data_IF_937452669419
#
_entry.id   IF_937452669419
#
_cell.length_a   1.000
_cell.length_b   1.000
_cell.length_c   1.000
_cell.angle_alpha   90.00
_cell.angle_beta   90.00
_cell.angle_gamma   90.00
#
_symmetry.space_group_name_H-M   'P 1'
#
loop_
_entity.id
_entity.type
_entity.pdbx_description
1 polymer ?
#
# COMPACT_ATOMS: atom_id res chain seq x y z
N UNK A 1 -28.74 15.21 18.88
CA UNK A 1 -27.72 14.57 17.68
C UNK A 1 -29.12 14.15 17.07
N UNK A 2 -28.41 14.15 15.76
CA UNK A 2 -29.43 13.85 14.50
C UNK A 2 -29.65 12.11 14.26
N UNK A 3 -30.81 11.51 14.27
CA UNK A 3 -30.84 9.88 14.49
C UNK A 3 -29.76 9.62 13.06
N UNK A 4 -30.09 10.15 11.77
CA UNK A 4 -28.99 9.70 10.74
C UNK A 4 -27.60 9.59 11.57
N UNK A 5 -27.12 10.69 12.02
CA UNK A 5 -25.49 11.00 12.48
C UNK A 5 -25.26 9.55 13.54
N UNK A 6 -26.27 8.71 14.18
CA UNK A 6 -26.30 7.52 15.15
C UNK A 6 -26.37 6.73 13.97
N UNK A 7 -27.15 6.18 13.20
CA UNK A 7 -27.16 5.38 12.51
C UNK A 7 -26.09 5.04 11.73
N UNK A 8 -25.14 6.31 11.13
CA UNK A 8 -23.86 5.94 10.03
C UNK A 8 -22.90 5.68 11.25
N UNK A 9 -23.13 5.91 12.65
CA UNK A 9 -21.89 5.73 13.82
C UNK A 9 -22.15 3.57 13.64
N UNK A 10 -23.05 3.45 13.90
CA UNK A 10 -23.87 2.33 13.84
C UNK A 10 -22.85 1.14 12.75
N UNK A 11 -23.27 1.70 11.50
CA UNK A 11 -22.92 1.06 10.51
C UNK A 11 -21.21 0.99 10.28
N UNK A 12 -20.85 2.27 10.73
CA UNK A 12 -19.19 2.29 10.89
C UNK A 12 -19.27 1.29 11.90
N UNK A 13 -19.89 1.12 13.14
CA UNK A 13 -18.74 0.05 14.03
C UNK A 13 -19.13 -1.57 13.46
N UNK A 14 -19.97 -1.47 12.94
CA UNK A 14 -20.55 -2.62 12.02
C UNK A 14 -19.61 -3.15 11.06
N UNK A 15 -19.06 -1.87 10.00
CA UNK A 15 -18.02 -1.88 9.29
C UNK A 15 -16.63 -2.56 9.74
N UNK A 16 -16.05 -2.05 11.02
CA UNK A 16 -15.28 -2.03 11.88
C UNK A 16 -14.78 -3.59 12.26
N UNK A 17 -15.88 -4.22 12.50
CA UNK A 17 -16.16 -5.86 13.26
C UNK A 17 -16.31 -6.49 12.29
N UNK A 18 -16.85 -6.45 11.23
CA UNK A 18 -17.56 -7.65 10.15
C UNK A 18 -16.38 -8.10 9.88
N UNK A 19 -16.22 -9.69 9.48
CA UNK A 19 -15.56 -10.61 8.70
C UNK A 19 -15.13 -9.95 8.12
N UNK A 20 -13.85 -10.53 7.74
CA UNK A 20 -13.10 -10.61 6.48
C UNK A 20 -12.67 -12.08 5.59
N UNK A 21 -12.92 -13.11 6.35
CA UNK A 21 -12.34 -14.14 6.22
C UNK A 21 -12.95 -14.57 4.51
N UNK A 22 -14.01 -14.21 4.42
CA UNK A 22 -14.72 -14.54 3.07
C UNK A 22 -14.80 -13.50 1.44
N UNK A 23 -13.61 -12.16 2.06
CA UNK A 23 -13.11 -11.69 0.77
C UNK A 23 -11.54 -12.21 0.72
N UNK A 24 -11.36 -12.93 -0.70
CA UNK A 24 -10.21 -13.25 -1.55
C UNK A 24 -9.34 -11.94 -1.96
N UNK A 25 -8.83 -11.14 -1.11
CA UNK A 25 -7.89 -10.22 -1.68
C UNK A 25 -6.79 -10.52 -2.80
N UNK A 26 -6.76 -10.02 -3.56
CA UNK A 26 -5.56 -10.28 -4.69
C UNK A 26 -4.68 -9.10 -4.27
N UNK A 27 -5.06 -7.77 -4.35
CA UNK A 27 -4.28 -6.56 -4.21
C UNK A 27 -4.70 -5.71 -3.16
N UNK A 28 -4.16 -5.44 -1.79
CA UNK A 28 -4.33 -4.76 -0.59
C UNK A 28 -3.77 -3.30 -1.34
N UNK A 29 -4.28 -2.30 -0.75
CA UNK A 29 -3.76 -0.50 -0.94
C UNK A 29 -3.65 0.10 0.34
N UNK A 30 -2.96 0.28 0.98
CA UNK A 30 -2.89 1.10 2.33
C UNK A 30 -2.22 2.56 2.15
N UNK A 31 -2.67 3.60 2.51
CA UNK A 31 -2.36 4.40 2.51
C UNK A 31 -2.70 5.71 3.82
N UNK A 32 -2.20 6.46 4.38
CA UNK A 32 -2.49 7.40 5.22
C UNK A 32 -3.07 8.82 5.07
N UNK A 33 -3.85 9.25 5.68
CA UNK A 33 -4.59 10.84 4.96
C UNK A 33 -4.20 11.50 6.61
N UNK A 34 -3.94 12.63 6.19
CA UNK A 34 -3.49 13.61 7.52
C UNK A 34 -4.56 14.27 8.03
N UNK A 35 -5.73 14.08 9.08
CA UNK A 35 -6.89 14.85 9.45
C UNK A 35 -6.73 15.69 10.45
N UNK A 36 -7.50 16.63 10.57
CA UNK A 36 -7.55 17.54 12.14
C UNK A 36 -8.81 16.53 12.87
N UNK A 37 -8.85 15.64 13.72
CA UNK A 37 -9.23 14.69 14.18
C UNK A 37 -9.48 15.49 15.85
N UNK A 38 -8.98 16.47 16.02
CA UNK A 38 -8.87 17.10 17.64
C UNK A 38 -8.86 18.91 17.16
N UNK A 39 -9.56 19.55 17.13
CA UNK A 39 -9.72 21.09 17.38
C UNK A 39 -8.46 21.76 18.41
N UNK A 40 -7.82 22.15 17.72
CA UNK A 40 -6.06 23.08 18.40
C UNK A 40 -5.56 21.93 18.05
N UNK A 41 -5.07 20.90 17.85
CA UNK A 41 -4.24 19.86 17.71
C UNK A 41 -4.06 19.91 16.31
N UNK A 42 -2.39 19.85 16.07
CA UNK A 42 -1.67 18.84 14.81
C UNK A 42 -2.96 18.11 14.07
N UNK A 43 -2.77 17.88 12.42
CA UNK A 43 -3.56 16.63 11.95
C UNK A 43 -2.84 15.39 12.51
N UNK A 44 -3.55 14.25 12.58
CA UNK A 44 -3.64 13.15 13.10
C UNK A 44 -3.37 12.04 11.58
N UNK A 45 -2.74 11.26 11.52
CA UNK A 45 -2.67 10.34 10.29
C UNK A 45 -4.02 9.74 10.77
N UNK A 46 -4.97 9.08 9.46
CA UNK A 46 -6.05 8.23 9.41
C UNK A 46 -5.48 7.17 8.40
N UNK A 47 -5.54 5.86 8.70
CA UNK A 47 -5.04 5.05 7.79
C UNK A 47 -6.80 4.39 7.38
N UNK A 48 -5.90 3.51 5.41
CA UNK A 48 -7.56 3.77 5.27
C UNK A 48 -7.07 1.98 4.09
N UNK A 49 -7.82 1.27 4.44
CA UNK A 49 -7.19 -0.14 3.56
C UNK A 49 -8.01 -0.63 2.32
N UNK A 50 -7.82 -0.62 1.45
CA UNK A 50 -8.74 -0.82 0.12
C UNK A 50 -8.79 -2.52 -0.25
N UNK A 51 -9.05 -3.07 -0.64
CA UNK A 51 -8.87 -4.60 -1.27
C UNK A 51 -9.58 -4.26 -2.58
N UNK A 52 -8.79 -4.76 -3.93
CA UNK A 52 -9.73 -5.54 -4.81
C UNK A 52 -9.56 -7.22 -4.82
N UNK A 53 -10.52 -7.94 -4.57
CA UNK A 53 -10.67 -9.36 -4.46
C UNK A 53 -10.51 -10.10 -6.30
N UNK A 54 -10.55 -11.03 -6.13
CA UNK A 54 -11.10 -12.31 -7.62
C UNK A 54 -11.40 -12.14 -8.45
N UNK A 55 -13.01 -11.58 -7.96
CA UNK A 55 -14.18 -10.92 -8.97
C UNK A 55 -14.00 -9.52 -9.18
N UNK A 56 -12.90 -9.05 -9.05
CA UNK A 56 -12.43 -7.87 -9.54
C UNK A 56 -12.97 -6.70 -8.64
N UNK A 57 -13.68 -7.00 -7.80
CA UNK A 57 -14.66 -6.04 -7.22
C UNK A 57 -13.94 -5.07 -5.91
N UNK A 58 -14.10 -4.17 -5.65
CA UNK A 58 -12.84 -3.13 -5.06
C UNK A 58 -14.03 -2.85 -3.37
N UNK A 59 -13.69 -3.33 -2.30
CA UNK A 59 -13.89 -3.11 -1.28
C UNK A 59 -13.26 -2.33 -0.21
N UNK A 60 -13.84 -1.37 0.80
CA UNK A 60 -12.92 -1.16 1.74
C UNK A 60 -12.95 -1.69 2.52
N UNK A 61 -12.09 -1.78 3.27
CA UNK A 61 -11.58 -2.94 4.31
C UNK A 61 -11.58 -2.47 5.92
N UNK A 62 -10.28 -1.54 6.23
CA UNK A 62 -10.80 -0.81 6.98
C UNK A 62 -10.20 0.76 7.36
N UNK A 63 -10.89 1.26 8.21
CA UNK A 63 -10.25 2.98 8.03
C UNK A 63 -10.14 2.96 9.70
N UNK A 64 -9.26 3.75 10.16
CA UNK A 64 -8.69 3.81 11.63
C UNK A 64 -7.88 4.96 11.69
N UNK A 65 -8.60 5.57 13.12
CA UNK A 65 -7.41 6.86 13.37
C UNK A 65 -6.36 6.06 14.22
N UNK A 66 -5.18 7.12 13.55
CA UNK A 66 -3.73 6.64 14.35
C UNK A 66 -3.47 7.43 14.84
N UNK A 67 -2.57 7.80 16.39
CA UNK A 67 -1.80 8.61 16.72
C UNK A 67 -0.82 9.81 16.01
N UNK A 68 -0.41 7.92 15.47
CA UNK A 68 0.95 8.97 14.63
C UNK A 68 1.03 7.66 13.57
N UNK A 69 2.35 8.00 12.35
CA UNK A 69 2.09 6.77 11.69
C UNK A 69 3.16 6.16 11.73
N UNK A 70 3.58 5.31 13.06
CA UNK A 70 4.70 4.45 13.55
C UNK A 70 4.59 3.18 13.17
N UNK A 71 5.34 1.92 13.64
CA UNK A 71 5.23 0.64 12.96
C UNK A 71 4.13 0.23 13.83
N UNK A 72 3.88 0.57 15.31
CA UNK A 72 2.92 0.00 16.39
C UNK A 72 1.66 0.08 16.10
N UNK A 73 1.25 1.54 15.44
CA UNK A 73 -0.07 1.90 15.07
C UNK A 73 -0.47 1.33 13.61
N UNK A 74 0.55 1.26 12.88
CA UNK A 74 0.04 0.12 11.61
C UNK A 74 0.40 -1.23 11.83
N UNK A 75 0.98 -1.82 12.81
CA UNK A 75 1.05 -3.18 12.99
C UNK A 75 -0.62 -3.15 12.97
N UNK A 76 -1.05 -2.83 14.41
CA UNK A 76 -1.99 -2.83 14.93
C UNK A 76 -3.19 -2.51 13.96
N UNK A 77 -3.44 -2.06 13.10
CA UNK A 77 -3.80 -1.82 11.79
C UNK A 77 -4.18 -3.39 10.66
N UNK A 78 -3.08 -3.77 10.91
CA UNK A 78 -2.89 -5.33 9.93
C UNK A 78 -3.04 -6.64 10.49
N UNK A 79 -3.13 -6.05 12.52
CA UNK A 79 -2.94 -7.11 12.55
C UNK A 79 -5.44 -7.43 13.21
N UNK A 80 -5.59 -5.87 13.13
CA UNK A 80 -6.88 -6.12 13.20
C UNK A 80 -7.98 -6.65 12.14
N UNK A 81 -7.61 -6.45 11.27
CA UNK A 81 -7.83 -7.29 9.51
C UNK A 81 -7.23 -8.59 9.75
N UNK A 82 -6.25 -9.65 10.28
CA UNK A 82 -5.55 -10.52 10.12
C UNK A 82 -6.45 -10.82 10.89
N UNK A 83 -7.05 -10.45 12.30
CA UNK A 83 -8.19 -10.73 13.37
C UNK A 83 -9.68 -11.36 13.12
N UNK A 84 -9.79 -10.70 12.10
CA UNK A 84 -11.10 -10.72 11.43
C UNK A 84 -11.22 -11.66 9.91
N UNK A 85 -10.15 -12.56 9.98
CA UNK A 85 -9.83 -13.40 9.29
C UNK A 85 -9.31 -12.90 7.66
N UNK A 86 -8.76 -11.53 7.54
CA UNK A 86 -8.03 -11.67 6.34
C UNK A 86 -7.06 -12.30 5.86
N UNK A 87 -6.88 -12.86 4.99
CA UNK A 87 -5.87 -13.82 3.97
C UNK A 87 -4.76 -12.88 4.15
N UNK A 88 -3.18 -13.47 3.58
CA UNK A 88 -2.51 -12.87 2.89
C UNK A 88 -2.60 -12.81 1.09
N UNK A 89 -3.08 -11.23 0.82
CA UNK A 89 -3.08 -10.75 -0.45
C UNK A 89 -1.85 -11.48 -1.02
N UNK A 90 -2.27 -11.12 -2.62
CA UNK A 90 -0.71 -10.81 -3.30
C UNK A 90 -0.04 -10.31 -3.74
N UNK A 91 -0.62 -8.91 -3.38
CA UNK A 91 0.66 -7.77 -3.26
C UNK A 91 -0.16 -6.58 -2.44
N UNK A 92 0.62 -5.89 -1.62
CA UNK A 92 0.37 -4.64 -0.56
C UNK A 92 0.97 -3.69 -1.20
N UNK A 93 0.40 -2.67 -1.81
CA UNK A 93 0.65 -1.37 -2.06
C UNK A 93 0.97 -0.44 -0.81
N UNK A 94 1.87 0.28 -0.70
CA UNK A 94 2.08 1.46 0.27
C UNK A 94 3.28 2.36 -0.15
N UNK A 95 2.79 3.45 0.77
CA UNK A 95 3.95 4.42 0.09
C UNK A 95 5.71 4.36 0.53
N UNK A 96 5.52 3.10 1.63
CA UNK A 96 6.82 2.61 1.59
C UNK A 96 7.65 3.47 3.00
N UNK A 97 6.83 3.94 3.85
CA UNK A 97 7.28 4.22 5.14
C UNK A 97 7.82 2.94 5.69
N UNK A 98 9.23 3.20 6.47
CA UNK A 98 9.70 2.02 7.11
C UNK A 98 8.43 1.24 8.06
N UNK A 99 7.82 1.91 9.02
CA UNK A 99 6.95 1.38 9.60
C UNK A 99 5.72 0.76 9.14
N UNK A 100 5.28 1.22 7.88
CA UNK A 100 4.54 0.49 7.08
C UNK A 100 5.29 -0.74 6.34
N UNK A 101 6.37 -0.66 6.16
CA UNK A 101 7.25 -1.98 5.41
C UNK A 101 7.27 -3.33 6.36
N UNK A 102 7.77 -3.02 7.76
CA UNK A 102 7.90 -3.96 8.80
C UNK A 102 6.50 -4.18 8.61
N UNK A 103 5.41 -4.24 9.21
CA UNK A 103 4.13 -3.96 9.53
C UNK A 103 3.88 -5.16 8.15
N UNK A 104 3.82 -4.59 7.11
CA UNK A 104 3.57 -6.07 5.89
C UNK A 104 4.54 -7.06 6.08
N UNK A 105 5.42 -6.61 6.12
CA UNK A 105 6.69 -8.23 6.32
C UNK A 105 6.21 -9.01 7.49
N UNK A 106 5.82 -8.88 8.74
CA UNK A 106 5.07 -8.88 9.91
C UNK A 106 3.61 -9.73 9.94
N UNK A 107 2.69 -9.00 9.27
CA UNK A 107 1.65 -9.38 9.13
C UNK A 107 1.32 -9.89 7.68
N UNK A 108 1.55 -9.54 6.69
CA UNK A 108 1.37 -10.30 5.60
C UNK A 108 2.75 -11.27 4.65
N UNK A 109 3.48 -12.20 5.29
CA UNK A 109 4.99 -12.43 5.35
C UNK A 109 4.73 -13.36 3.44
N UNK A 110 4.04 -13.50 3.25
CA UNK A 110 3.48 -14.49 2.20
C UNK A 110 2.85 -12.95 0.76
N UNK A 111 2.83 -12.36 1.19
CA UNK A 111 2.76 -11.17 -0.11
C UNK A 111 3.76 -10.38 -0.28
N UNK A 112 3.81 -10.40 -2.04
CA UNK A 112 4.39 -9.26 -2.56
C UNK A 112 4.38 -8.07 -2.11
N UNK A 113 5.19 -6.92 -1.71
CA UNK A 113 5.67 -5.40 -1.53
C UNK A 113 5.68 -4.72 -2.65
N UNK A 114 4.45 -3.62 -2.64
CA UNK A 114 4.95 -2.78 -4.19
C UNK A 114 4.71 -1.42 -3.51
N UNK A 115 6.05 -0.94 -3.51
CA UNK A 115 5.90 0.37 -2.96
C UNK A 115 5.35 1.32 -4.30
N UNK A 116 4.56 2.51 -3.34
CA UNK A 116 4.07 3.50 -4.59
C UNK A 116 4.81 4.39 -5.10
N UNK A 117 4.61 4.37 -7.19
CA UNK A 117 5.60 4.77 -7.58
C UNK A 117 5.41 6.14 -7.49
N UNK A 118 3.92 7.10 -7.57
CA UNK A 118 4.01 8.35 -7.58
C UNK A 118 4.74 9.13 -6.01
N UNK A 119 4.74 8.41 -5.00
CA UNK A 119 5.54 9.03 -3.50
C UNK A 119 7.02 8.79 -4.26
N UNK A 120 7.26 7.84 -4.87
CA UNK A 120 8.42 7.38 -5.16
C UNK A 120 9.08 8.59 -6.13
N UNK A 121 8.08 9.00 -7.33
CA UNK A 121 8.44 10.00 -8.33
C UNK A 121 8.65 11.49 -7.41
N UNK A 122 7.52 11.25 -6.50
CA UNK A 122 7.68 12.51 -5.87
C UNK A 122 9.11 12.78 -4.60
N UNK A 123 9.56 11.82 -4.41
CA UNK A 123 10.71 11.76 -3.53
C UNK A 123 12.54 11.63 -4.38
N UNK A 124 11.79 11.30 -5.88
CA UNK A 124 12.97 11.31 -6.65
C UNK A 124 13.29 12.99 -7.40
N UNK A 125 11.91 13.36 -7.75
CA UNK A 125 11.98 15.11 -8.10
C UNK A 125 12.63 16.09 -6.86
N UNK A 126 12.67 15.97 -5.63
CA UNK A 126 13.39 16.52 -5.02
C UNK A 126 14.49 16.75 -4.79
N UNK A 127 15.21 15.27 -4.98
CA UNK A 127 16.93 14.98 -5.24
C UNK A 127 17.23 15.67 -6.23
N UNK A 128 16.53 15.68 -7.54
CA UNK A 128 16.85 15.53 -9.14
C UNK A 128 16.69 17.43 -9.18
N UNK A 129 18.01 18.09 -10.15
CA UNK A 129 18.01 19.02 -10.25
C UNK A 129 16.81 19.51 -11.48
N UNK A 130 16.21 20.18 -11.26
CA UNK A 130 15.22 20.86 -12.17
C UNK A 130 15.80 20.85 -13.55
N UNK A 131 16.38 21.44 -14.37
CA UNK A 131 16.91 20.52 -15.66
C UNK A 131 17.23 19.54 -16.25
N UNK A 132 17.80 18.38 -15.11
CA UNK A 132 17.97 17.09 -15.29
C UNK A 132 16.69 16.06 -15.33
N UNK A 133 15.90 17.02 -14.42
CA UNK A 133 14.74 16.04 -14.05
C UNK A 133 13.98 15.31 -15.07
N UNK A 134 13.66 16.10 -16.16
CA UNK A 134 12.59 15.68 -17.48
C UNK A 134 13.35 14.57 -18.12
N UNK A 135 14.89 14.26 -17.90
CA UNK A 135 15.60 13.06 -18.31
C UNK A 135 15.71 12.01 -17.02
N UNK A 136 16.32 12.17 -16.03
CA UNK A 136 15.58 11.10 -14.95
C UNK A 136 14.77 10.74 -15.09
N UNK A 137 13.33 11.28 -14.83
CA UNK A 137 12.23 11.18 -14.87
C UNK A 137 11.89 10.43 -15.90
N UNK A 138 11.97 10.25 -17.07
CA UNK A 138 11.70 9.54 -18.48
C UNK A 138 12.97 8.35 -18.06
N UNK A 139 14.06 8.19 -17.61
CA UNK A 139 14.86 6.79 -17.29
C UNK A 139 14.01 5.92 -16.08
N UNK A 140 13.75 6.69 -15.45
CA UNK A 140 13.41 5.91 -14.09
C UNK A 140 12.14 5.32 -14.23
N UNK A 141 11.09 6.31 -14.77
CA UNK A 141 9.76 5.67 -15.52
C UNK A 141 9.96 4.19 -16.59
N UNK A 142 10.91 4.44 -17.26
CA UNK A 142 11.38 3.26 -17.81
C UNK A 142 11.52 2.07 -17.87
N UNK A 143 12.31 2.01 -16.81
CA UNK A 143 12.56 1.20 -15.61
C UNK A 143 10.72 0.91 -14.78
N UNK A 144 10.47 1.70 -13.96
CA UNK A 144 8.87 0.90 -13.55
C UNK A 144 8.57 0.48 -14.69
N UNK A 145 8.51 1.07 -15.60
CA UNK A 145 7.26 0.51 -16.90
C UNK A 145 8.16 -0.58 -17.82
N UNK A 146 9.09 -1.57 -17.59
CA UNK A 146 9.77 -2.18 -18.12
C UNK A 146 8.86 -3.56 -18.37
N UNK A 147 8.98 -4.28 -19.36
CA UNK A 147 8.25 -5.30 -20.01
C UNK A 147 8.38 -6.46 -18.93
N UNK A 148 9.67 -6.73 -18.27
CA UNK A 148 10.16 -7.41 -17.23
C UNK A 148 10.80 -7.21 -16.29
N UNK A 149 10.52 -7.79 -14.94
CA UNK A 149 11.87 -7.17 -13.64
C UNK A 149 13.23 -7.45 -14.42
N UNK A 150 13.50 -8.26 -15.00
CA UNK A 150 14.67 -8.11 -15.34
C UNK A 150 15.19 -7.52 -16.37
N UNK A 151 14.57 -6.78 -16.94
CA UNK A 151 15.19 -5.23 -17.92
C UNK A 151 14.88 -4.38 -17.13
N UNK A 152 13.83 -4.53 -16.34
CA UNK A 152 13.77 -3.12 -15.24
C UNK A 152 15.29 -2.80 -14.69
N UNK A 153 15.90 -4.01 -13.70
CA UNK A 153 16.99 -3.98 -13.41
C UNK A 153 18.62 -3.91 -14.40
N UNK A 154 17.96 -4.50 -15.91
CA UNK A 154 19.19 -3.46 -16.45
C UNK A 154 19.19 -2.05 -16.78
N UNK A 155 17.86 -1.55 -17.24
CA UNK A 155 17.83 -0.09 -16.99
C UNK A 155 18.16 0.66 -16.16
N UNK A 156 17.95 -0.14 -15.08
CA UNK A 156 18.54 0.79 -13.42
C UNK A 156 20.21 0.80 -13.54
N UNK A 157 20.92 -0.39 -13.69
CA UNK A 157 22.29 -0.19 -13.80
C UNK A 157 22.74 0.57 -14.89
N UNK A 158 21.86 1.51 -16.30
CA UNK A 158 22.34 2.55 -16.91
C UNK A 158 22.12 3.93 -16.29
N UNK A 159 20.89 4.10 -15.38
CA UNK A 159 20.86 4.79 -14.40
C UNK A 159 22.41 5.27 -12.92
N UNK A 160 22.66 4.18 -12.70
CA UNK A 160 23.28 3.80 -11.86
C UNK A 160 25.01 4.42 -12.25
N UNK A 161 25.53 4.15 -13.66
CA UNK A 161 26.45 4.18 -14.14
C UNK A 161 26.34 6.02 -14.73
N UNK A 162 25.46 5.94 -15.27
CA UNK A 162 25.44 7.88 -15.92
C UNK A 162 25.00 8.58 -14.48
N UNK A 163 24.46 8.46 -13.72
CA UNK A 163 24.41 9.71 -12.82
C UNK A 163 24.62 9.30 -11.06
N UNK A 164 25.74 8.06 -10.93
CA UNK A 164 25.92 7.26 -9.71
C UNK A 164 27.34 8.68 -9.43
N UNK A 165 27.30 9.47 -9.84
CA UNK A 165 28.36 10.42 -9.16
C UNK A 165 28.01 11.83 -9.66
N UNK A 166 27.25 12.06 -10.40
CA UNK A 166 26.45 13.18 -10.70
C UNK A 166 25.45 13.65 -9.81
N UNK A 167 24.76 12.71 -9.51
CA UNK A 167 23.54 12.72 -8.63
C UNK A 167 23.14 11.47 -7.48
N UNK A 168 24.42 11.18 -6.83
CA UNK A 168 24.66 9.99 -6.02
C UNK A 168 22.99 9.96 -4.89
N UNK A 169 22.91 11.10 -4.13
CA UNK A 169 21.61 10.70 -3.41
C UNK A 169 19.98 10.89 -4.14
N UNK A 170 20.12 11.04 -5.39
CA UNK A 170 18.91 10.72 -6.23
C UNK A 170 18.96 8.98 -6.62
N UNK A 171 20.28 8.51 -7.09
CA UNK A 171 20.54 7.46 -7.41
C UNK A 171 20.20 6.13 -5.83
N UNK A 172 20.73 6.62 -4.83
CA UNK A 172 20.69 6.20 -3.81
C UNK A 172 19.07 6.15 -3.35
N UNK A 173 18.14 6.90 -3.70
CA UNK A 173 16.96 7.27 -3.77
C UNK A 173 16.17 6.45 -4.28
N UNK A 174 16.44 5.89 -5.83
CA UNK A 174 16.03 5.61 -6.73
C UNK A 174 16.48 3.71 -6.29
N UNK A 175 17.71 3.39 -5.82
CA UNK A 175 17.77 1.89 -5.43
C UNK A 175 17.21 1.82 -4.51
N UNK A 176 16.76 2.60 -3.16
CA UNK A 176 16.14 2.22 -2.25
C UNK A 176 15.12 1.74 -2.20
N UNK A 177 14.73 -0.02 -1.72
CA UNK A 177 13.99 -0.59 -2.01
C UNK A 177 13.06 -0.83 -3.61
N UNK A 178 14.51 -0.82 -4.31
CA UNK A 178 14.09 -0.98 -5.84
C UNK A 178 13.04 -2.43 -6.23
N UNK A 179 13.11 -3.69 -5.66
CA UNK A 179 12.27 -4.17 -5.91
C UNK A 179 11.52 -4.39 -5.53
N UNK A 180 10.97 -3.75 -4.69
CA UNK A 180 9.60 -3.38 -4.35
C UNK A 180 9.58 -1.91 -5.18
N UNK A 181 9.67 -1.33 -6.22
CA UNK A 181 9.14 -0.86 -6.63
C UNK A 181 8.91 -0.94 -7.97
N UNK A 182 9.29 -2.87 -8.42
CA UNK A 182 9.19 -3.44 -9.27
C UNK A 182 7.89 -4.52 -9.53
N UNK A 183 7.53 -4.69 -8.07
CA UNK A 183 6.98 -5.99 -8.15
C UNK A 183 5.93 -5.95 -8.83
N UNK A 184 5.03 -5.35 -9.01
CA UNK A 184 3.94 -4.98 -10.04
C UNK A 184 4.15 -5.76 -11.31
N UNK A 185 5.57 -5.58 -12.13
CA UNK A 185 5.73 -6.62 -13.17
C UNK A 185 5.46 -7.98 -13.30
N UNK A 186 5.55 -8.42 -12.21
CA UNK A 186 5.29 -9.77 -12.21
C UNK A 186 3.70 -10.46 -12.36
N UNK A 187 2.84 -9.24 -12.19
CA UNK A 187 1.02 -9.03 -12.30
C UNK A 187 1.13 -9.43 -14.07
N UNK A 188 -0.06 -9.55 -14.41
CA UNK A 188 -0.30 -9.71 -15.73
C UNK A 188 -0.27 -8.01 -15.91
N UNK A 189 -0.23 -7.77 -17.29
CA UNK A 189 0.10 -6.68 -18.04
C UNK A 189 -1.47 -5.79 -17.72
N UNK A 190 -2.25 -5.81 -18.20
CA UNK A 190 -3.63 -5.13 -17.62
C UNK A 190 -3.74 -4.28 -16.55
N UNK A 191 -3.23 -5.30 -15.22
CA UNK A 191 -2.75 -5.08 -14.07
C UNK A 191 -2.21 -4.05 -13.24
N UNK A 192 -1.08 -4.07 -14.09
CA UNK A 192 0.06 -3.00 -13.73
C UNK A 192 -0.17 -1.85 -13.60
N UNK A 193 -0.89 -1.32 -14.38
CA UNK A 193 -1.10 0.17 -14.26
C UNK A 193 -1.73 0.35 -13.10
N UNK A 194 -2.68 -0.24 -12.24
CA UNK A 194 -3.49 -0.15 -11.29
C UNK A 194 -3.09 -0.22 -10.06
N UNK A 195 -2.12 -1.28 -9.56
CA UNK A 195 -1.39 -2.03 -8.87
C UNK A 195 0.10 -0.81 -8.49
N UNK A 196 0.26 -0.22 -9.33
CA UNK A 196 1.69 0.34 -9.32
C UNK A 196 1.79 1.69 -8.03
N UNK A 197 0.61 1.69 -8.12
CA UNK A 197 0.54 3.39 -7.28
C UNK A 197 -0.80 3.29 -6.42
N UNK A 198 -1.00 4.26 -4.97
CA UNK A 198 -1.91 4.23 -3.80
C UNK A 198 -3.06 5.53 -4.81
N UNK A 199 -2.64 5.81 -5.92
CA UNK A 199 -3.44 7.39 -6.15
C UNK A 199 -5.03 7.09 -6.65
N UNK A 200 -5.34 5.70 -6.78
CA UNK A 200 -6.71 5.43 -6.38
C UNK A 200 -6.92 5.88 -4.71
N UNK A 201 -6.47 5.64 -3.94
CA UNK A 201 -6.66 6.16 -2.24
C UNK A 201 -6.87 7.63 -2.57
N UNK A 202 -5.58 8.54 -3.13
CA UNK A 202 -6.00 9.92 -3.01
C UNK A 202 -6.41 10.54 -3.94
N UNK A 203 -7.49 9.85 -4.62
CA UNK A 203 -8.26 10.39 -5.23
C UNK A 203 -9.66 9.98 -4.30
N UNK A 204 -9.62 9.04 -3.59
CA UNK A 204 -10.75 8.72 -2.36
C UNK A 204 -10.70 10.15 -1.30
N UNK A 205 -9.53 10.25 -0.49
CA UNK A 205 -9.26 11.27 -0.09
C UNK A 205 -9.15 12.60 -0.60
N UNK A 206 -8.75 13.05 -1.54
CA UNK A 206 -9.29 14.00 -2.68
C UNK A 206 -10.78 14.16 -2.48
N UNK A 207 -12.25 13.65 -2.83
CA UNK A 207 -13.09 13.55 -2.96
C UNK A 207 -13.65 13.67 -1.19
N UNK A 208 -13.17 12.93 -0.58
CA UNK A 208 -13.53 13.48 1.44
C UNK A 208 -12.79 14.30 1.59
N UNK A 209 -12.16 15.07 1.50
CA UNK A 209 -11.17 16.36 1.33
C UNK A 209 -12.74 17.35 1.31
N UNK A 210 -13.02 17.26 -0.02
CA UNK A 210 -13.66 17.98 -0.50
C UNK A 210 -15.19 18.17 0.22
N UNK A 211 -15.69 17.09 0.41
CA UNK A 211 -16.83 17.09 0.83
C UNK A 211 -16.58 17.79 2.39
N UNK A 212 -15.80 16.85 3.07
CA UNK A 212 -15.45 17.82 4.73
C UNK A 212 -14.91 19.44 4.49
N UNK A 213 -15.04 20.01 3.54
CA UNK A 213 -14.66 21.24 3.88
C UNK A 213 -15.76 22.14 3.98
N UNK A 214 -16.79 21.70 3.55
CA UNK A 214 -18.12 22.09 3.77
C UNK A 214 -18.59 22.20 5.01
N UNK A 215 -17.77 21.13 5.93
CA UNK A 215 -18.13 21.38 7.53
C UNK A 215 -17.14 21.88 8.64
N UNK A 216 -17.03 23.13 8.42
CA UNK A 216 -16.02 24.01 9.28
C UNK A 216 -16.20 23.19 10.56
N UNK A 217 -14.99 22.62 11.10
CA UNK A 217 -14.86 21.87 12.84
C UNK A 217 -15.60 20.33 12.64
N UNK A 218 -14.38 19.57 12.20
CA UNK A 218 -14.88 18.25 13.04
C UNK A 218 -14.57 18.20 14.26
N UNK A 219 -15.45 18.02 15.44
CA UNK A 219 -15.64 18.34 16.91
C UNK A 219 -15.31 17.00 16.96
N UNK A 220 -13.77 16.45 17.12
CA UNK A 220 -13.24 15.04 17.07
C UNK A 220 -13.19 13.85 16.49
N UNK A 221 -12.77 12.80 17.12
CA UNK A 221 -12.09 11.83 16.36
C UNK A 221 -13.37 11.04 15.71
N UNK A 222 -14.40 10.96 16.75
CA UNK A 222 -15.73 10.08 16.33
C UNK A 222 -16.94 10.57 15.10
N UNK A 223 -16.74 12.34 14.81
CA UNK A 223 -17.11 12.85 13.82
C UNK A 223 -16.34 13.20 12.52
N UNK A 224 -15.64 12.79 12.63
CA UNK A 224 -14.07 12.55 11.16
C UNK A 224 -14.44 11.29 10.50
N UNK A 225 -14.65 10.21 10.97
CA UNK A 225 -13.91 8.91 11.23
C UNK A 225 -15.72 8.41 10.67
N UNK A 226 -16.84 8.90 11.62
CA UNK A 226 -18.27 9.02 10.24
C UNK A 226 -18.41 9.54 9.21
N UNK A 227 -18.06 10.88 8.77
CA UNK A 227 -17.67 11.60 7.84
C UNK A 227 -16.98 10.86 6.58
N UNK A 228 -15.75 10.83 6.99
CA UNK A 228 -14.86 9.91 6.09
C UNK A 228 -15.36 8.54 5.55
N UNK A 229 -15.89 7.62 6.69
CA UNK A 229 -16.39 6.22 6.29
C UNK A 229 -17.79 6.72 5.54
N UNK A 230 -18.39 7.37 5.38
CA UNK A 230 -19.75 7.58 4.53
C UNK A 230 -19.50 8.18 3.04
N UNK A 231 -18.42 9.17 3.19
CA UNK A 231 -17.78 9.63 1.70
C UNK A 231 -17.19 8.46 0.98
N UNK A 232 -15.96 7.76 1.86
CA UNK A 232 -15.54 6.83 1.15
C UNK A 232 -16.02 5.16 0.78
N UNK A 233 -17.27 4.75 1.39
CA UNK A 233 -18.03 3.60 1.11
C UNK A 233 -19.07 4.04 0.25
N UNK A 234 -19.56 5.36 0.02
CA UNK A 234 -20.10 5.75 -1.25
C UNK A 234 -19.92 6.33 -2.42
N UNK A 235 -18.02 6.03 -2.35
CA UNK A 235 -17.27 6.35 -3.46
C UNK A 235 -16.75 5.21 -3.69
N UNK A 236 -17.11 3.81 -2.97
CA UNK A 236 -16.66 2.60 -2.89
C UNK A 236 -17.64 2.24 -4.45
N UNK A 237 -18.78 2.06 -3.72
CA UNK A 237 -20.18 1.57 -4.98
C UNK A 237 -20.01 2.29 -6.56
N UNK A 238 -18.89 2.98 -6.53
CA UNK A 238 -19.04 4.19 -7.84
C UNK A 238 -18.13 3.39 -8.59
N UNK A 239 -17.20 2.87 -8.19
CA UNK A 239 -15.99 2.52 -8.52
C UNK A 239 -16.09 1.48 -9.34
N UNK A 240 -15.12 1.32 -10.83
CA UNK A 240 -15.07 0.17 -11.63
C UNK A 240 -14.15 -0.34 -10.76
N UNK A 241 -13.98 -2.17 -10.85
CA UNK A 241 -12.82 -2.98 -10.08
C UNK A 241 -12.34 -3.30 -11.72
N UNK A 242 -11.20 -4.10 -11.41
CA UNK A 242 -10.49 -4.63 -12.34
C UNK A 242 -11.43 -6.09 -12.93
N UNK A 243 -11.24 -5.98 -14.42
CA UNK A 243 -11.57 -7.55 -14.49
C UNK A 243 -10.52 -8.50 -14.59
N UNK A 244 -10.79 -9.55 -14.16
CA UNK A 244 -10.33 -10.79 -14.32
C UNK A 244 -10.25 -11.43 -14.86
N UNK A 245 -9.51 -12.23 -16.24
CA UNK A 245 -9.90 -13.56 -17.26
C UNK A 245 -9.20 -14.62 -16.64
N UNK A 246 -9.92 -15.69 -17.02
CA UNK A 246 -9.50 -17.37 -16.49
C UNK A 246 -7.48 -17.31 -16.77
N UNK A 247 -7.34 -16.86 -17.66
CA UNK A 247 -6.00 -16.15 -18.30
C UNK A 247 -5.36 -15.41 -16.63
N UNK A 248 -5.32 -14.45 -16.82
CA UNK A 248 -5.36 -13.67 -15.63
C UNK A 248 -5.14 -14.16 -14.32
N UNK A 249 -5.95 -15.03 -13.95
CA UNK A 249 -6.18 -15.86 -12.68
C UNK A 249 -5.07 -17.16 -12.62
N UNK A 250 -4.96 -17.77 -14.04
CA UNK A 250 -4.00 -18.91 -13.63
C UNK A 250 -2.35 -18.09 -13.48
N UNK A 251 -1.99 -17.11 -14.38
CA UNK A 251 -1.22 -16.02 -13.56
C UNK A 251 -0.57 -15.43 -12.43
N UNK A 252 -1.76 -15.17 -11.91
CA UNK A 252 -1.87 -14.57 -10.62
C UNK A 252 -1.54 -15.84 -9.52
N UNK A 253 -2.42 -17.25 -10.22
CA UNK A 253 -1.97 -18.67 -9.00
C UNK A 253 -0.53 -18.67 -9.25
N UNK A 254 0.13 -18.40 -10.42
CA UNK A 254 1.47 -19.31 -10.55
C UNK A 254 2.74 -18.05 -9.63
N UNK A 255 2.12 -16.93 -10.12
CA UNK A 255 2.54 -15.80 -8.89
C UNK A 255 2.66 -16.05 -7.40
N UNK A 256 1.29 -16.36 -6.75
CA UNK A 256 1.01 -16.71 -5.76
C UNK A 256 1.85 -18.25 -5.25
N UNK A 257 2.38 -19.12 -5.90
CA UNK A 257 3.21 -20.44 -5.75
C UNK A 257 4.77 -19.59 -5.28
N UNK A 258 5.07 -19.01 -6.79
CA UNK A 258 6.55 -18.28 -6.69
C UNK A 258 6.66 -17.43 -4.92
N UNK A 259 5.34 -17.04 -4.36
CA UNK A 259 5.72 -16.49 -3.65
C UNK A 259 6.03 -17.31 -2.67
N UNK A 260 4.96 -18.37 -1.95
CA UNK A 260 5.08 -19.38 -1.26
C UNK A 260 6.19 -19.87 -1.10
N UNK A 261 6.97 -20.44 -2.30
CA UNK A 261 8.18 -20.81 -2.41
C UNK A 261 9.12 -19.96 -1.77
N UNK A 262 9.22 -18.35 -2.28
CA UNK A 262 10.35 -17.74 -1.56
C UNK A 262 10.23 -17.34 0.19
N UNK A 263 8.92 -17.39 0.24
CA UNK A 263 8.28 -17.55 2.25
C UNK A 263 9.16 -18.91 2.62
N UNK A 264 8.92 -19.73 2.27
CA UNK A 264 9.45 -21.57 2.71
C UNK A 264 11.07 -21.62 2.65
N UNK A 265 11.49 -20.81 1.68
CA UNK A 265 12.78 -20.44 1.52
C UNK A 265 13.40 -19.94 2.64
N UNK A 266 13.10 -18.85 2.86
CA UNK A 266 13.43 -17.91 3.44
C UNK A 266 13.44 -18.13 5.23
N UNK A 267 11.98 -18.95 5.44
CA UNK A 267 11.97 -19.43 6.82
C UNK A 267 12.95 -20.77 7.07
N UNK A 268 13.11 -21.17 6.01
CA UNK A 268 14.28 -22.11 6.27
C UNK A 268 15.15 -22.05 6.40
N UNK A 269 15.88 -20.83 5.66
CA UNK A 269 17.46 -19.97 6.07
C UNK A 269 17.42 -19.47 7.80
N UNK A 270 16.06 -18.97 8.45
CA UNK A 270 16.15 -18.42 9.61
C UNK A 270 16.37 -19.34 10.34
N UNK A 271 15.45 -20.76 10.13
CA UNK A 271 15.37 -21.76 11.32
C UNK A 271 16.93 -22.36 11.08
N UNK A 272 17.63 -22.51 10.29
CA UNK A 272 18.79 -23.13 10.24
C UNK A 272 20.15 -22.08 10.87
N UNK A 273 19.65 -21.01 10.57
CA UNK A 273 20.74 -19.51 11.29
C UNK A 273 20.64 -19.90 12.93
N UNK A 274 19.53 -19.89 13.19
CA UNK A 274 19.30 -19.78 14.82
C UNK A 274 19.67 -21.72 15.28
N UNK A 275 19.72 -22.52 14.35
CA UNK A 275 20.45 -23.67 14.93
C UNK A 275 21.66 -23.31 15.19
N UNK A 276 22.59 -22.98 14.13
CA UNK A 276 24.06 -23.08 13.92
C UNK A 276 24.42 -22.02 15.39
N UNK A 277 23.73 -21.25 15.23
CA UNK A 277 23.99 -20.17 16.93
C UNK A 277 23.83 -20.21 18.39
N UNK A 278 22.76 -21.50 17.95
CA UNK A 278 22.34 -22.02 19.35
C UNK A 278 23.49 -23.44 19.86
N UNK A 279 24.04 -23.76 18.88
CA UNK A 279 25.06 -24.50 19.10
C UNK A 279 26.99 -24.14 19.02
N UNK A 280 27.19 -22.83 18.98
CA UNK A 280 28.26 -21.95 19.42
C UNK A 280 28.44 -21.28 20.47
N UNK A 281 27.73 -21.01 21.53
CA UNK A 281 27.39 -20.87 22.33
C UNK A 281 28.24 -21.71 23.41
N UNK A 282 29.53 -20.95 24.26
CA UNK A 282 30.19 -22.08 25.23
C UNK A 282 29.40 -22.68 26.14
#
# INVERSE_FOLDING_TARGET
>A
MSEITERLWAEYEAFTTRDLSEYRIVYLFVDGIAERLRAGQAREPVLAAWGIGEEGGKVLLHLMAGSKEDTETVRAFFQDMRGRGLGDPLLVVSDGAPGIIRAIEECFPRSARQRCLAHRMRNLAVKVPTDLWPEFKARASACYQAPSRAIARDLAKGIRADYGTLLPSAVACFEDDFEACIAHLRLPVTHRRSTRTTNLLERLFGEERRRLKIIPNGFGEKPVLKLMFGALVRAAERWRGLRFTEFELRQIAAVRKDLDAEYEATRSDRTSQTRVSSRSAP
#
